data_IF_522309292504
#
_entry.id   IF_522309292504
#
_cell.length_a   1.000
_cell.length_b   1.000
_cell.length_c   1.000
_cell.angle_alpha   90.00
_cell.angle_beta   90.00
_cell.angle_gamma   90.00
#
_symmetry.space_group_name_H-M   'P 1'
#
loop_
_entity.id
_entity.type
_entity.pdbx_description
1 polymer ?
#
# COMPACT_ATOMS: atom_id res chain seq x y z
N UNK A 1 -9.68 -6.62 -31.26
CA UNK A 1 -7.98 -6.45 -30.88
C UNK A 1 -7.30 -5.62 -30.31
N UNK A 2 -6.39 -5.64 -29.97
CA UNK A 2 -5.74 -5.37 -28.93
C UNK A 2 -4.84 -4.68 -29.25
N UNK A 3 -4.11 -3.60 -29.07
CA UNK A 3 -2.87 -2.29 -29.21
C UNK A 3 -2.33 -2.64 -28.37
N UNK A 4 -0.67 -3.42 -28.25
CA UNK A 4 0.05 -3.62 -27.16
C UNK A 4 1.52 -2.16 -28.16
N UNK A 5 2.15 -2.02 -27.28
CA UNK A 5 3.45 -0.85 -27.61
C UNK A 5 4.29 -1.90 -29.02
N UNK A 6 4.17 -3.40 -29.46
CA UNK A 6 4.88 -3.65 -30.24
C UNK A 6 4.16 -4.29 -31.22
N UNK A 7 2.90 -4.45 -31.61
CA UNK A 7 1.75 -5.07 -31.82
C UNK A 7 0.65 -4.94 -31.62
N UNK A 8 -0.30 -6.00 -32.73
CA UNK A 8 -1.83 -6.19 -32.36
C UNK A 8 -2.23 -7.46 -32.31
N UNK A 9 -3.10 -7.59 -31.31
CA UNK A 9 -3.45 -9.05 -31.11
C UNK A 9 -5.24 -9.21 -31.20
N UNK A 10 -5.56 -10.46 -31.93
CA UNK A 10 -7.16 -10.55 -32.13
C UNK A 10 -7.04 -11.55 -31.40
N UNK A 11 -8.48 -11.63 -30.21
CA UNK A 11 -9.34 -12.58 -29.34
C UNK A 11 -10.37 -12.56 -29.54
N UNK A 12 -10.85 -13.61 -29.57
CA UNK A 12 -12.68 -14.02 -29.45
C UNK A 12 -13.19 -13.29 -28.04
N UNK A 13 -12.58 -13.26 -27.10
CA UNK A 13 -13.17 -12.92 -25.56
C UNK A 13 -11.24 -12.36 -24.94
N UNK A 14 -12.04 -11.05 -24.16
CA UNK A 14 -11.61 -10.27 -23.27
C UNK A 14 -11.43 -10.34 -21.64
N UNK A 15 -10.69 -11.05 -21.17
CA UNK A 15 -10.38 -10.62 -19.45
C UNK A 15 -9.72 -9.90 -19.14
N UNK A 16 -10.30 -8.72 -18.55
CA UNK A 16 -9.47 -7.35 -18.48
C UNK A 16 -9.26 -7.47 -16.21
N UNK A 17 -7.94 -8.01 -15.89
CA UNK A 17 -7.83 -7.64 -14.85
C UNK A 17 -7.14 -6.27 -14.40
N UNK A 18 -7.11 -5.39 -15.32
CA UNK A 18 -6.47 -4.02 -14.99
C UNK A 18 -7.18 -3.25 -13.35
N UNK A 19 -6.72 -2.61 -13.29
CA UNK A 19 -7.63 -1.61 -12.13
C UNK A 19 -8.20 -0.80 -13.20
N UNK A 20 -9.34 -0.31 -12.76
CA UNK A 20 -10.98 0.12 -13.43
C UNK A 20 -10.10 1.45 -13.95
N UNK A 21 -9.41 2.38 -13.31
CA UNK A 21 -8.90 3.42 -14.49
C UNK A 21 -8.39 3.18 -15.19
N UNK A 22 -7.33 2.31 -15.30
CA UNK A 22 -6.24 1.59 -16.09
C UNK A 22 -6.96 0.80 -17.89
N UNK A 23 -7.98 0.05 -17.22
CA UNK A 23 -9.30 0.27 -18.14
C UNK A 23 -10.10 0.80 -18.66
N UNK A 24 -10.73 1.77 -18.07
CA UNK A 24 -11.52 3.26 -18.60
C UNK A 24 -10.06 3.77 -19.65
N UNK A 25 -9.46 3.95 -19.61
CA UNK A 25 -8.64 4.45 -20.87
C UNK A 25 -8.24 3.63 -21.54
N UNK A 26 -8.01 2.22 -21.41
CA UNK A 26 -7.98 0.96 -22.85
C UNK A 26 -9.04 0.81 -23.40
N UNK A 27 -10.09 1.38 -23.05
CA UNK A 27 -11.37 1.00 -23.86
C UNK A 27 -11.70 1.71 -24.60
N UNK A 28 -12.32 1.31 -25.90
CA UNK A 28 -12.47 2.44 -27.20
C UNK A 28 -13.50 3.35 -27.31
N UNK A 29 -13.50 4.08 -27.53
CA UNK A 29 -14.21 5.39 -27.49
C UNK A 29 -15.69 4.93 -27.71
N UNK A 30 -15.61 4.08 -28.67
CA UNK A 30 -17.50 3.42 -28.51
C UNK A 30 -18.03 3.18 -27.13
N UNK A 31 -16.98 2.77 -26.29
CA UNK A 31 -17.40 1.94 -24.55
C UNK A 31 -17.33 3.08 -23.75
N UNK A 32 -17.33 4.51 -24.06
CA UNK A 32 -17.12 5.81 -22.91
C UNK A 32 -18.44 5.32 -21.85
N UNK A 33 -19.37 5.07 -22.28
CA UNK A 33 -20.33 4.72 -21.07
C UNK A 33 -20.14 3.78 -20.39
N UNK A 34 -19.08 2.64 -20.71
CA UNK A 34 -18.67 1.92 -19.73
C UNK A 34 -17.31 2.35 -18.93
N UNK A 35 -16.42 3.24 -19.96
CA UNK A 35 -15.19 3.63 -19.50
C UNK A 35 -15.71 4.63 -18.21
N UNK A 36 -16.73 5.81 -18.61
CA UNK A 36 -16.99 6.29 -17.46
C UNK A 36 -17.33 5.45 -15.83
N UNK A 37 -17.74 4.86 -15.74
CA UNK A 37 -18.84 3.77 -14.64
C UNK A 37 -17.27 3.52 -14.27
N UNK A 38 -16.09 3.18 -15.10
CA UNK A 38 -15.01 2.75 -14.59
C UNK A 38 -14.47 3.59 -13.66
N UNK A 39 -14.30 4.96 -14.38
CA UNK A 39 -13.39 6.34 -13.82
C UNK A 39 -14.09 6.39 -12.40
N UNK A 40 -15.17 6.25 -12.09
CA UNK A 40 -16.21 6.45 -10.77
C UNK A 40 -15.59 5.65 -9.46
N UNK A 41 -15.01 4.30 -10.02
CA UNK A 41 -14.47 3.45 -8.95
C UNK A 41 -13.05 3.89 -8.15
N UNK A 42 -13.19 4.07 -7.03
CA UNK A 42 -12.09 5.17 -6.40
C UNK A 42 -10.88 4.08 -5.75
N UNK A 43 -9.77 4.72 -5.91
CA UNK A 43 -9.07 3.70 -5.10
C UNK A 43 -8.05 4.57 -4.38
N UNK A 44 -7.97 3.99 -3.33
CA UNK A 44 -6.89 5.12 -1.77
C UNK A 44 -5.57 4.53 -1.86
N UNK A 45 -4.46 5.38 -1.85
CA UNK A 45 -2.96 5.34 -1.77
C UNK A 45 -2.98 4.96 -0.40
N UNK A 46 -1.82 3.62 -0.06
CA UNK A 46 -0.87 3.43 0.71
C UNK A 46 0.21 3.43 0.62
N UNK A 47 1.22 4.23 1.60
CA UNK A 47 2.65 3.92 1.85
C UNK A 47 3.19 2.99 3.03
N UNK A 48 3.77 1.98 2.82
CA UNK A 48 4.24 0.70 3.07
C UNK A 48 5.45 1.02 3.68
N UNK A 49 6.15 1.46 4.84
CA UNK A 49 7.21 1.17 5.66
C UNK A 49 7.66 0.41 6.32
N UNK A 50 8.89 0.03 6.16
CA UNK A 50 9.04 -1.46 6.57
C UNK A 50 10.45 -0.77 7.79
N UNK A 51 10.29 -1.52 8.42
CA UNK A 51 11.37 -0.79 10.15
C UNK A 51 11.51 -2.09 10.43
N UNK A 52 12.91 -1.96 10.55
CA UNK A 52 13.80 -3.36 11.25
C UNK A 52 14.55 -2.57 12.24
N UNK A 53 14.67 -3.36 13.39
CA UNK A 53 15.62 -2.60 14.55
C UNK A 53 16.37 -3.97 15.33
N UNK A 54 17.52 -4.06 15.40
CA UNK A 54 18.29 -4.93 16.10
C UNK A 54 18.25 -4.86 17.44
N UNK A 55 18.25 -6.41 18.07
CA UNK A 55 18.13 -6.71 19.74
C UNK A 55 16.77 -5.74 20.65
N UNK A 56 15.93 -5.14 19.78
CA UNK A 56 14.86 -4.73 19.85
C UNK A 56 13.62 -5.92 20.41
N UNK A 57 12.48 -5.65 21.20
CA UNK A 57 11.38 -6.54 21.85
C UNK A 57 10.10 -5.30 21.86
N UNK A 58 9.00 -6.20 21.58
CA UNK A 58 7.64 -5.59 21.36
C UNK A 58 7.48 -5.72 23.07
N UNK A 59 6.55 -5.11 22.88
CA UNK A 59 5.76 -4.66 24.70
C UNK A 59 4.44 -5.72 24.33
N UNK A 60 4.34 -6.42 23.84
CA UNK A 60 3.32 -7.16 23.43
C UNK A 60 3.17 -8.23 22.30
N UNK A 61 3.18 -9.68 22.50
CA UNK A 61 3.02 -10.69 21.17
C UNK A 61 1.70 -10.56 20.16
N UNK A 62 1.96 -10.68 19.67
CA UNK A 62 0.31 -10.64 18.44
C UNK A 62 0.61 -10.29 16.80
N UNK A 63 0.05 -10.08 15.92
CA UNK A 63 -0.69 -10.35 14.57
C UNK A 63 0.33 -8.77 14.30
N UNK A 64 -0.65 -8.08 15.11
CA UNK A 64 0.04 -6.19 14.80
C UNK A 64 -1.22 -5.04 15.82
N UNK A 65 -1.26 -4.53 15.41
CA UNK A 65 -2.45 -3.43 15.90
C UNK A 65 -2.95 -2.65 14.91
N UNK A 66 -4.48 -2.37 14.45
CA UNK A 66 -5.03 -1.38 13.73
C UNK A 66 -5.34 -0.04 14.77
N UNK A 67 -4.72 1.18 14.19
CA UNK A 67 -5.11 2.46 14.50
C UNK A 67 -6.20 3.49 13.92
N UNK A 68 -7.41 3.55 15.08
CA UNK A 68 -8.88 4.22 14.60
C UNK A 68 -8.36 5.52 14.27
N UNK A 69 -9.27 5.80 13.15
CA UNK A 69 -9.08 7.21 12.42
C UNK A 69 -9.17 8.62 13.68
N UNK A 70 -9.89 8.38 14.68
CA UNK A 70 -9.98 9.12 15.38
C UNK A 70 -9.16 9.16 16.54
N UNK A 71 -7.96 8.90 15.85
CA UNK A 71 -6.57 8.72 17.16
C UNK A 71 -5.53 9.20 16.12
N UNK A 72 -5.48 8.55 14.93
CA UNK A 72 -4.06 8.96 13.70
C UNK A 72 -5.27 8.55 12.42
N UNK A 73 -5.43 9.72 11.52
CA UNK A 73 -5.81 9.41 10.26
C UNK A 73 -4.72 9.14 9.85
N UNK A 74 -3.54 9.32 10.13
CA UNK A 74 -2.80 9.15 9.16
C UNK A 74 -2.04 7.48 9.25
N UNK A 75 -2.43 6.96 10.38
CA UNK A 75 -1.92 5.90 10.38
C UNK A 75 -2.67 4.74 9.92
N UNK A 76 -3.22 3.46 9.39
CA UNK A 76 -3.63 2.60 9.62
C UNK A 76 -3.50 1.03 10.29
N UNK A 77 -2.37 1.15 10.98
CA UNK A 77 -1.75 0.09 11.68
C UNK A 77 -0.38 -0.31 11.57
N UNK A 78 -0.27 -1.12 12.10
CA UNK A 78 1.49 -2.07 12.25
C UNK A 78 1.30 -2.91 12.46
N UNK A 79 2.20 -3.68 11.59
CA UNK A 79 2.21 -5.44 11.94
C UNK A 79 3.39 -5.81 11.94
N UNK A 80 3.29 -6.69 12.81
CA UNK A 80 4.41 -7.34 13.83
C UNK A 80 5.23 -8.58 12.73
N UNK A 81 5.63 -8.03 11.71
CA UNK A 81 6.26 -9.39 11.11
C UNK A 81 7.25 -10.39 11.49
N UNK A 82 7.69 -10.06 12.44
CA UNK A 82 8.77 -11.09 12.99
C UNK A 82 8.04 -12.38 13.89
N UNK A 83 6.96 -11.75 14.33
CA UNK A 83 5.89 -12.29 15.71
C UNK A 83 4.89 -13.29 14.49
N UNK A 84 4.71 -13.08 13.26
CA UNK A 84 3.73 -13.93 12.28
C UNK A 84 4.59 -14.90 11.56
N UNK A 85 5.96 -14.72 11.04
CA UNK A 85 7.00 -15.39 10.35
C UNK A 85 8.64 -14.98 10.67
N UNK A 86 8.80 -15.45 11.87
CA UNK A 86 10.25 -14.90 12.01
C UNK A 86 10.97 -15.50 11.56
N UNK A 87 11.18 -17.01 10.52
CA UNK A 87 11.83 -17.36 9.60
C UNK A 87 12.64 -15.99 8.59
N UNK A 88 11.86 -15.16 8.21
CA UNK A 88 12.13 -13.78 7.77
C UNK A 88 13.11 -12.83 8.30
N UNK A 89 13.69 -13.01 9.27
CA UNK A 89 14.16 -11.50 10.34
C UNK A 89 15.48 -11.76 9.88
N UNK A 90 16.15 -12.47 9.11
CA UNK A 90 17.58 -12.41 8.26
C UNK A 90 18.29 -13.54 8.78
N UNK A 91 19.60 -13.20 9.58
CA UNK A 91 20.40 -14.10 9.88
C UNK A 91 20.21 -14.51 10.89
N UNK A 92 20.48 -15.79 11.10
CA UNK A 92 20.10 -16.51 12.62
C UNK A 92 21.30 -16.55 13.57
N UNK A 93 20.38 -16.31 14.67
CA UNK A 93 20.75 -15.78 16.07
C UNK A 93 21.48 -14.47 15.99
N UNK A 94 20.90 -13.23 15.11
CA UNK A 94 21.09 -11.88 15.12
C UNK A 94 19.34 -11.54 15.82
N UNK A 95 19.14 -11.29 17.11
CA UNK A 95 17.81 -10.82 17.52
C UNK A 95 17.79 -9.56 16.44
N UNK A 96 15.92 -9.31 15.73
CA UNK A 96 15.56 -8.97 14.86
C UNK A 96 14.15 -8.40 14.91
N UNK A 97 13.74 -6.75 14.82
CA UNK A 97 12.30 -7.13 15.05
C UNK A 97 12.15 -6.23 13.85
N UNK A 98 10.97 -6.73 12.69
CA UNK A 98 10.21 -6.19 11.84
C UNK A 98 9.38 -5.65 12.02
N UNK A 99 8.85 -4.80 11.50
CA UNK A 99 7.82 -3.92 11.53
C UNK A 99 7.17 -3.69 9.99
N UNK A 100 5.87 -3.20 9.47
CA UNK A 100 5.30 -2.76 8.53
C UNK A 100 4.43 -2.05 9.08
N UNK A 101 4.55 -0.62 8.71
CA UNK A 101 3.92 0.28 8.96
C UNK A 101 2.66 0.67 8.24
N UNK A 102 1.85 0.74 8.21
CA UNK A 102 0.62 1.26 7.20
C UNK A 102 0.25 2.58 7.51
N UNK A 103 0.78 3.65 6.00
CA UNK A 103 0.63 5.11 6.39
C UNK A 103 -0.87 5.26 5.12
N UNK A 104 -1.57 6.46 5.21
CA UNK A 104 -2.34 7.08 4.30
C UNK A 104 -3.88 6.34 4.26
N UNK A 105 -3.93 5.43 3.26
CA UNK A 105 -5.77 5.22 3.23
C UNK A 105 -5.92 6.13 2.16
N UNK A 106 -7.90 6.40 2.39
CA UNK A 106 -8.48 7.85 1.88
C UNK A 106 -7.75 8.82 2.56
N UNK A 107 -6.90 9.14 4.12
CA UNK A 107 -6.61 10.45 4.30
C UNK A 107 -4.88 10.86 3.55
N UNK A 108 -4.67 10.06 2.54
CA UNK A 108 -3.25 9.68 1.98
C UNK A 108 -2.93 11.05 1.78
N UNK A 109 -3.26 11.79 0.70
CA UNK A 109 -3.60 13.17 0.06
C UNK A 109 -3.33 14.35 1.35
N UNK A 110 -4.53 13.96 2.13
CA UNK A 110 -4.46 15.23 3.02
C UNK A 110 -3.69 15.15 3.76
N UNK A 111 -3.02 13.92 4.39
CA UNK A 111 -2.03 13.60 5.06
C UNK A 111 -0.14 14.13 5.04
N UNK A 112 0.09 13.70 3.64
CA UNK A 112 1.13 13.62 2.70
C UNK A 112 1.35 14.04 1.58
N UNK A 113 0.23 14.89 0.84
CA UNK A 113 0.27 15.10 -0.93
C UNK A 113 -0.06 13.82 -1.29
N UNK A 114 0.62 14.30 -2.59
CA UNK A 114 0.25 13.82 -3.75
C UNK A 114 1.36 12.39 -3.76
N UNK A 115 0.51 11.05 -3.70
CA UNK A 115 1.00 9.62 -3.67
C UNK A 115 2.56 9.63 -4.95
N UNK A 116 2.46 10.22 -5.99
CA UNK A 116 3.25 10.39 -6.63
C UNK A 116 5.09 11.15 -6.32
N UNK A 117 4.64 12.29 -5.18
CA UNK A 117 5.30 13.02 -5.18
C UNK A 117 5.57 13.28 -3.37
N UNK A 118 5.40 12.01 -2.68
CA UNK A 118 5.31 12.02 -1.41
C UNK A 118 6.88 11.57 -1.14
N UNK A 119 7.58 12.83 -0.23
CA UNK A 119 9.10 12.43 0.36
C UNK A 119 9.24 11.56 0.75
N UNK A 120 10.02 10.69 0.72
CA UNK A 120 10.53 9.29 1.59
C UNK A 120 10.49 9.78 2.95
N UNK A 121 11.33 10.58 3.75
CA UNK A 121 12.01 10.76 4.20
C UNK A 121 11.01 11.45 4.95
N UNK A 122 9.28 11.50 5.01
CA UNK A 122 7.95 12.57 5.25
C UNK A 122 7.79 11.26 6.23
N UNK A 123 7.28 10.07 5.15
CA UNK A 123 6.68 8.71 5.71
C UNK A 123 7.22 8.26 6.34
N UNK A 124 8.87 7.86 6.45
CA UNK A 124 9.97 6.94 7.23
C UNK A 124 10.05 7.65 8.90
N UNK A 125 10.28 9.04 8.64
CA UNK A 125 9.69 9.65 9.82
C UNK A 125 8.69 9.51 10.79
N UNK A 126 7.09 9.60 9.73
CA UNK A 126 6.02 9.48 10.26
C UNK A 126 5.69 8.49 11.09
N UNK A 127 6.32 7.12 9.96
CA UNK A 127 6.64 5.96 10.95
C UNK A 127 7.07 5.41 11.80
N UNK A 128 8.76 6.16 11.73
CA UNK A 128 9.31 5.77 13.03
C UNK A 128 8.64 6.60 14.53
N UNK A 129 7.64 7.57 14.10
CA UNK A 129 7.09 8.33 14.90
C UNK A 129 6.04 7.32 15.72
N UNK A 130 5.17 6.84 14.54
CA UNK A 130 4.19 5.80 15.16
C UNK A 130 3.92 4.54 15.75
N UNK A 131 5.35 3.54 15.68
CA UNK A 131 6.10 2.73 16.62
C UNK A 131 6.51 3.30 17.35
N UNK A 132 6.71 4.62 17.85
CA UNK A 132 6.90 5.08 19.39
C UNK A 132 5.84 5.51 20.17
N UNK A 133 4.85 6.06 19.12
CA UNK A 133 3.48 6.63 20.14
C UNK A 133 2.49 5.47 20.36
N UNK A 134 2.61 4.31 19.54
CA UNK A 134 1.28 3.40 19.93
C UNK A 134 2.22 1.75 19.48
#
# INVERSE_FOLDING_TARGET
QLTLADGTITADHVVSALPAAALAEALPAEAEPLARELRCIPAASVAVVNLQYEGAALPVTGFGHLVPSSEDPALLGIVYDSVAFPEHDGTPGTPSLRLTVMLGGAWFRQSFGDPAAAAPELLLRRARAAVRDH
#
